data_IF_221126848380
#
_entry.id   IF_221126848380
#
_cell.length_a   1.000
_cell.length_b   1.000
_cell.length_c   1.000
_cell.angle_alpha   90.00
_cell.angle_beta   90.00
_cell.angle_gamma   90.00
#
_symmetry.space_group_name_H-M   'P 1'
#
loop_
_entity.id
_entity.type
_entity.pdbx_description
1 polymer ?
#
# COMPACT_ATOMS: atom_id res chain seq x y z
N UNK A 1 3.30 -10.67 -4.73
CA UNK A 1 3.30 -8.86 -4.23
C UNK A 1 4.03 -7.78 -3.98
N UNK A 2 4.51 -7.42 -4.43
CA UNK A 2 5.75 -6.20 -3.23
C UNK A 2 5.80 -6.12 -2.30
N UNK A 3 4.48 -5.46 -1.94
CA UNK A 3 4.29 -4.92 -0.50
C UNK A 3 4.36 -5.96 0.60
N UNK A 4 3.89 -7.48 -0.09
CA UNK A 4 4.73 -8.60 1.10
C UNK A 4 6.11 -9.07 1.27
N UNK A 5 6.27 -8.16 0.75
CA UNK A 5 7.90 -8.35 0.54
C UNK A 5 8.92 -7.73 1.46
N UNK A 6 8.18 -6.26 0.71
CA UNK A 6 8.66 -5.00 1.76
C UNK A 6 8.36 -5.06 2.88
N UNK A 7 6.93 -5.54 3.89
CA UNK A 7 6.60 -5.89 4.63
C UNK A 7 7.40 -6.86 5.43
N UNK A 8 7.94 -8.10 5.34
CA UNK A 8 8.53 -8.91 5.99
C UNK A 8 10.02 -8.45 5.90
N UNK A 9 10.80 -7.77 5.19
CA UNK A 9 12.03 -7.09 4.85
C UNK A 9 12.18 -5.88 6.09
N UNK A 10 11.14 -5.59 6.44
CA UNK A 10 10.94 -4.17 7.44
C UNK A 10 10.78 -5.38 9.05
N UNK A 11 9.72 -5.71 8.61
CA UNK A 11 9.72 -6.66 9.86
C UNK A 11 10.86 -7.58 10.57
N UNK A 12 12.08 -7.55 9.83
CA UNK A 12 13.33 -8.70 9.86
C UNK A 12 14.29 -7.44 10.35
N UNK A 13 13.72 -6.62 10.63
CA UNK A 13 14.61 -5.20 10.38
C UNK A 13 14.31 -4.96 12.12
N UNK A 14 13.04 -5.22 12.55
CA UNK A 14 12.40 -4.97 13.60
C UNK A 14 11.68 -3.43 14.24
N UNK A 15 11.68 -2.93 12.39
CA UNK A 15 10.44 -1.98 12.21
C UNK A 15 8.84 -2.42 12.72
N UNK A 16 8.25 -1.56 12.95
CA UNK A 16 7.27 -1.75 13.24
C UNK A 16 6.11 -1.69 11.41
N UNK A 17 4.91 -2.55 11.33
CA UNK A 17 4.56 -2.79 10.30
C UNK A 17 3.38 -2.83 10.16
N UNK A 18 2.31 -2.01 9.97
CA UNK A 18 0.87 -1.68 9.60
C UNK A 18 0.75 -2.06 7.87
N UNK A 19 -0.29 -3.44 7.50
CA UNK A 19 -0.32 -3.81 6.48
C UNK A 19 -1.56 -3.53 5.79
N UNK A 20 -1.73 -2.98 5.03
CA UNK A 20 -3.00 -2.87 4.33
C UNK A 20 -3.74 -3.85 3.93
N UNK A 21 -4.63 -4.25 4.19
CA UNK A 21 -5.31 -5.52 3.61
C UNK A 21 -6.20 -5.36 3.14
N UNK A 22 -7.46 -6.37 2.16
CA UNK A 22 -8.86 -6.77 2.06
C UNK A 22 -9.40 -7.10 2.67
N UNK A 23 -8.80 -8.58 2.95
CA UNK A 23 -8.90 -9.28 3.93
C UNK A 23 -8.36 -9.86 4.93
N UNK A 24 -8.36 -9.73 6.10
CA UNK A 24 -7.79 -10.23 7.23
C UNK A 24 -7.31 -11.91 7.57
N UNK A 25 -8.36 -12.30 7.03
CA UNK A 25 -8.20 -13.94 7.32
C UNK A 25 -7.38 -14.58 5.67
N UNK A 26 -6.85 -13.51 4.75
CA UNK A 26 -6.68 -14.30 4.12
C UNK A 26 -4.84 -15.14 4.27
N UNK A 27 -4.54 -16.49 3.76
CA UNK A 27 -2.91 -16.34 3.99
C UNK A 27 -2.23 -15.35 4.14
N UNK A 28 -1.64 -14.82 3.18
CA UNK A 28 -1.18 -13.90 3.45
C UNK A 28 -0.79 -12.74 4.18
N UNK A 29 -2.43 -12.31 4.47
CA UNK A 29 -2.53 -11.75 5.90
C UNK A 29 -2.00 -12.23 7.47
N UNK A 30 -2.59 -13.29 6.95
CA UNK A 30 -2.16 -13.90 8.52
C UNK A 30 -0.61 -14.32 8.81
N UNK A 31 -0.26 -14.43 7.41
CA UNK A 31 1.41 -14.49 7.94
C UNK A 31 2.04 -13.48 7.99
N UNK A 32 1.88 -12.36 7.39
CA UNK A 32 2.13 -11.13 7.61
C UNK A 32 2.09 -11.08 9.58
N UNK A 33 0.69 -10.99 10.01
CA UNK A 33 0.60 -11.21 11.54
C UNK A 33 1.22 -12.02 12.60
N UNK A 34 1.71 -12.65 11.82
CA UNK A 34 2.42 -13.89 12.66
C UNK A 34 3.45 -13.27 12.68
N UNK A 35 4.07 -13.02 11.75
CA UNK A 35 5.28 -12.11 11.73
C UNK A 35 5.64 -10.35 12.51
N UNK A 36 4.68 -10.08 13.12
CA UNK A 36 4.33 -9.54 13.93
C UNK A 36 3.97 -8.23 13.39
N UNK A 37 3.16 -7.99 12.33
CA UNK A 37 2.48 -7.21 11.44
C UNK A 37 1.39 -6.99 12.07
N UNK A 38 1.21 -5.35 11.97
CA UNK A 38 -0.83 -5.23 12.74
C UNK A 38 -1.57 -5.28 11.12
N UNK A 39 -2.20 -5.21 11.39
CA UNK A 39 -3.21 -5.38 9.86
C UNK A 39 -4.38 -4.13 10.18
N UNK A 40 -4.15 -3.67 8.97
CA UNK A 40 -5.34 -2.53 9.09
C UNK A 40 -6.49 -2.88 7.49
N UNK A 41 -7.73 -2.91 7.90
CA UNK A 41 -8.63 -3.51 6.66
C UNK A 41 -8.96 -2.24 5.97
N UNK A 42 -9.12 -2.45 4.73
CA UNK A 42 -9.88 -1.62 3.66
C UNK A 42 -9.31 -2.01 2.42
N UNK A 43 -10.03 -0.79 1.39
CA UNK A 43 -9.49 -0.16 0.16
C UNK A 43 -8.89 0.79 -0.29
N UNK A 44 -8.53 0.37 -1.61
CA UNK A 44 -7.53 1.87 -1.51
C UNK A 44 -8.84 3.28 -2.35
N UNK A 45 -10.11 2.46 -2.36
CA UNK A 45 -10.85 3.49 -3.26
C UNK A 45 -12.03 3.99 -1.78
N UNK A 46 -11.26 3.37 -0.74
CA UNK A 46 -12.05 4.25 0.49
C UNK A 46 -11.10 5.33 1.22
N UNK A 47 -11.54 6.11 1.18
CA UNK A 47 -10.53 7.06 2.29
C UNK A 47 -11.07 7.04 3.14
N UNK A 48 -11.93 6.66 4.00
CA UNK A 48 -11.42 6.38 5.58
C UNK A 48 -10.66 5.27 6.11
N UNK A 49 -10.80 4.20 5.29
CA UNK A 49 -9.99 3.19 5.66
C UNK A 49 -8.64 3.66 5.43
N UNK A 50 -8.58 4.32 4.17
CA UNK A 50 -6.74 4.90 4.45
C UNK A 50 -6.51 6.13 5.25
N UNK A 51 -7.47 6.99 5.83
CA UNK A 51 -7.12 7.87 7.24
C UNK A 51 -6.56 7.29 8.42
N UNK A 52 -7.63 5.89 8.21
CA UNK A 52 -7.28 5.22 9.78
C UNK A 52 -5.98 4.47 9.88
N UNK A 53 -5.75 3.61 8.24
CA UNK A 53 -4.39 3.39 8.06
C UNK A 53 -3.22 4.37 8.26
N UNK A 54 -3.12 4.95 7.72
CA UNK A 54 -1.92 5.72 7.82
C UNK A 54 -1.87 7.00 9.01
N UNK A 55 -2.93 6.77 9.88
CA UNK A 55 -2.85 7.70 11.21
C UNK A 55 -1.64 7.25 11.84
N UNK A 56 -0.68 7.83 12.40
CA UNK A 56 -0.10 7.62 13.79
C UNK A 56 1.49 6.74 12.55
N UNK A 57 1.67 6.69 11.53
CA UNK A 57 2.27 6.58 10.54
C UNK A 57 3.50 7.27 9.81
N UNK A 58 4.58 7.12 10.33
CA UNK A 58 5.88 8.31 9.46
C UNK A 58 6.09 8.18 7.76
N UNK A 59 5.76 6.35 7.61
CA UNK A 59 6.01 6.34 6.56
C UNK A 59 5.13 5.28 5.58
N UNK A 60 4.73 5.52 4.21
CA UNK A 60 3.76 4.78 3.61
C UNK A 60 4.48 4.01 2.55
N UNK A 61 4.58 2.77 2.26
CA UNK A 61 4.78 2.42 0.89
C UNK A 61 3.54 2.00 0.18
N UNK A 62 3.63 2.83 -0.77
CA UNK A 62 2.25 2.86 -1.75
C UNK A 62 2.46 1.85 -3.11
N UNK A 63 1.86 1.02 -3.90
CA UNK A 63 1.43 0.13 -4.55
C UNK A 63 -0.04 0.01 -5.04
N UNK A 64 -0.04 0.06 -6.79
CA UNK A 64 -1.52 -0.33 -7.22
C UNK A 64 -1.39 -1.74 -7.92
N UNK A 65 -2.56 -2.59 -7.55
CA UNK A 65 -2.06 -3.70 -8.46
C UNK A 65 -2.23 -3.47 -9.95
N UNK A 66 -1.97 -4.22 -11.18
CA UNK A 66 -2.25 -4.13 -12.17
C UNK A 66 -2.79 -4.26 -12.52
N UNK A 67 -3.95 -3.90 -14.06
CA UNK A 67 -4.93 -4.66 -14.35
C UNK A 67 -6.06 -3.97 -14.16
N UNK A 68 -6.12 -2.78 -12.92
CA UNK A 68 -7.27 -2.16 -13.12
C UNK A 68 -7.77 -0.97 -13.62
N UNK A 69 -9.26 -0.53 -13.96
CA UNK A 69 -9.63 -0.17 -14.82
C UNK A 69 -8.92 1.22 -15.57
N UNK A 70 -8.98 1.56 -16.19
CA UNK A 70 -8.25 3.09 -16.78
C UNK A 70 -8.74 4.09 -15.97
N UNK A 71 -7.27 4.42 -14.91
CA UNK A 71 -7.68 5.48 -14.11
C UNK A 71 -7.62 5.26 -12.60
N UNK A 72 -7.89 4.14 -12.57
CA UNK A 72 -8.17 3.79 -10.83
C UNK A 72 -6.76 3.78 -10.05
N UNK A 73 -5.64 3.74 -11.24
CA UNK A 73 -4.13 3.42 -10.48
C UNK A 73 -3.87 4.71 -9.95
N UNK A 74 -4.46 6.07 -10.87
CA UNK A 74 -4.13 7.03 -10.66
C UNK A 74 -5.00 7.70 -9.70
N UNK A 75 -6.27 7.42 -9.79
CA UNK A 75 -7.32 7.64 -8.08
C UNK A 75 -6.45 7.55 -7.01
N UNK A 76 -6.49 6.04 -7.02
CA UNK A 76 -5.76 5.15 -5.73
C UNK A 76 -4.24 5.48 -5.38
N UNK A 77 -3.56 6.13 -6.26
CA UNK A 77 -2.44 6.61 -5.61
C UNK A 77 -2.53 8.22 -4.89
N UNK A 78 -3.55 8.85 -5.94
CA UNK A 78 -4.12 10.02 -5.08
C UNK A 78 -4.86 9.65 -4.03
N UNK A 79 -5.69 9.07 -3.27
CA UNK A 79 -6.50 8.59 -2.14
C UNK A 79 -5.03 8.22 -1.06
N UNK A 80 -4.45 7.34 -1.61
CA UNK A 80 -3.10 7.18 -0.46
C UNK A 80 -2.38 8.00 -0.18
N UNK A 81 -1.93 9.21 -1.00
CA UNK A 81 -1.19 10.52 -0.71
C UNK A 81 -2.07 11.61 0.00
N UNK A 82 -3.08 11.40 -0.51
CA UNK A 82 -3.99 12.46 0.38
C UNK A 82 -4.12 11.93 1.68
N UNK A 83 -4.52 11.15 2.00
CA UNK A 83 -4.82 10.14 3.22
C UNK A 83 -3.30 10.34 4.01
N UNK A 84 -2.40 9.83 3.39
CA UNK A 84 -1.08 10.12 3.96
C UNK A 84 -0.73 11.52 4.44
N UNK A 85 -1.16 12.31 3.83
CA UNK A 85 -0.90 13.86 3.94
C UNK A 85 -1.32 14.72 5.18
N UNK A 86 -2.58 13.98 4.80
CA UNK A 86 -3.67 14.53 6.22
C UNK A 86 -3.14 14.33 7.72
N UNK A 87 -2.89 12.85 7.62
CA UNK A 87 -2.41 12.13 8.79
C UNK A 87 -0.54 12.66 9.03
N UNK A 88 -0.21 13.84 8.40
CA UNK A 88 1.46 14.23 8.45
C UNK A 88 2.40 13.21 8.50
N UNK A 89 2.13 12.03 7.82
CA UNK A 89 3.12 11.23 6.97
C UNK A 89 4.31 12.02 6.70
N UNK A 90 5.50 11.96 6.52
CA UNK A 90 7.07 11.95 6.27
C UNK A 90 7.07 11.65 5.37
N UNK A 91 7.16 10.76 4.64
CA UNK A 91 7.81 10.38 3.26
C UNK A 91 6.67 8.85 2.58
N UNK A 92 6.49 8.85 1.50
CA UNK A 92 6.27 8.32 1.15
C UNK A 92 6.72 7.42 -0.19
N UNK A 93 7.16 6.32 -0.24
CA UNK A 93 7.57 5.43 -0.95
C UNK A 93 7.03 4.41 -2.29
N UNK A 94 6.91 5.44 -3.34
CA UNK A 94 5.76 4.99 -4.21
C UNK A 94 6.10 3.99 -5.54
N UNK A 95 5.97 2.57 -6.05
CA UNK A 95 6.56 1.68 -7.05
C UNK A 95 4.88 2.67 -8.11
N UNK A 96 6.23 2.80 -9.36
CA UNK A 96 5.18 2.78 -10.50
C UNK A 96 6.39 1.95 -11.47
N UNK A 97 5.85 1.60 -12.99
CA UNK A 97 6.44 1.35 -13.81
C UNK A 97 6.20 2.30 -15.39
N UNK A 98 7.25 2.81 -15.59
CA UNK A 98 7.47 3.53 -17.10
C UNK A 98 7.53 3.03 -18.12
N UNK A 99 7.36 3.44 -19.26
CA UNK A 99 7.51 2.58 -20.41
C UNK A 99 6.77 1.50 -20.88
N UNK A 100 5.76 1.29 -20.47
CA UNK A 100 5.01 -0.05 -21.35
C UNK A 100 4.62 0.16 -22.43
N UNK A 101 4.04 1.50 -23.42
CA UNK A 101 3.44 1.49 -24.43
C UNK A 101 4.78 2.13 -25.47
N UNK A 102 5.74 2.27 -25.22
CA UNK A 102 6.92 2.27 -26.03
C UNK A 102 7.06 1.01 -27.44
N UNK A 103 6.30 0.38 -27.26
CA UNK A 103 5.93 -1.56 -28.36
C UNK A 103 5.19 -1.09 -28.74
N UNK A 104 4.04 -0.18 -28.87
CA UNK A 104 2.91 -0.10 -29.59
C UNK A 104 3.13 1.30 -30.68
N UNK A 105 4.34 2.23 -31.11
CA UNK A 105 4.15 2.76 -32.31
C UNK A 105 4.93 2.25 -33.46
N UNK A 106 3.71 2.35 -34.49
CA UNK A 106 4.17 1.62 -35.87
C UNK A 106 5.49 2.05 -36.60
#
# INVERSE_FOLDING_TARGET
MQGGAVARALLAHGLEVTAFVRNSESGPAQELKALGAKLAMGTMDDMQSLEAATAGQDVVFSMQPSGTAPGAESEQAHNIASAAHKNGVKQIIHTFVSATGWREMP
#
